data_IF_029964565017
#
_entry.id   IF_029964565017
#
_cell.length_a   1.000
_cell.length_b   1.000
_cell.length_c   1.000
_cell.angle_alpha   90.00
_cell.angle_beta   90.00
_cell.angle_gamma   90.00
#
_symmetry.space_group_name_H-M   'P 1'
#
loop_
_entity.id
_entity.type
_entity.pdbx_description
1 polymer ?
#
# COMPACT_ATOMS: atom_id res chain seq x y z
N UNK A 1 -13.74 15.38 16.39
CA UNK A 1 -15.20 14.18 15.05
C UNK A 1 -15.72 13.40 16.65
N UNK A 2 -14.76 12.36 17.26
CA UNK A 2 -15.31 11.36 18.15
C UNK A 2 -15.98 11.90 19.37
N UNK A 3 -15.51 13.22 19.74
CA UNK A 3 -16.07 13.77 21.35
C UNK A 3 -17.68 14.34 20.43
N UNK A 4 -17.23 14.90 19.21
CA UNK A 4 -18.39 15.64 18.92
C UNK A 4 -19.99 14.48 18.81
N UNK A 5 -19.48 13.43 18.29
CA UNK A 5 -20.38 12.22 18.13
C UNK A 5 -20.72 11.95 19.57
N UNK A 6 -20.07 11.87 20.55
CA UNK A 6 -20.23 11.81 22.26
C UNK A 6 -21.16 12.53 22.78
N UNK A 7 -20.96 13.65 22.60
CA UNK A 7 -21.57 14.50 23.05
C UNK A 7 -22.83 14.84 22.53
N UNK A 8 -23.04 14.59 21.10
CA UNK A 8 -24.62 14.35 20.60
C UNK A 8 -25.16 13.19 20.96
N UNK A 9 -24.72 12.29 21.38
CA UNK A 9 -25.53 11.16 21.57
C UNK A 9 -25.81 11.13 23.11
N UNK A 10 -24.77 11.82 23.90
CA UNK A 10 -25.15 12.37 25.57
C UNK A 10 -26.57 13.34 25.45
N UNK A 11 -26.68 14.19 24.39
CA UNK A 11 -27.47 15.15 24.24
C UNK A 11 -29.10 14.69 23.57
N UNK A 12 -28.90 13.20 23.16
CA UNK A 12 -30.25 12.62 22.59
C UNK A 12 -30.40 13.28 21.03
N UNK A 13 -29.11 13.42 20.05
CA UNK A 13 -29.60 14.32 19.17
C UNK A 13 -29.70 13.28 18.16
N UNK A 14 -29.38 12.33 18.15
CA UNK A 14 -29.46 11.20 17.66
C UNK A 14 -30.35 10.11 17.80
N UNK A 15 -31.08 9.38 16.49
CA UNK A 15 -32.16 8.61 16.93
C UNK A 15 -32.05 7.48 17.71
N UNK A 16 -32.48 6.96 18.65
CA UNK A 16 -32.63 5.55 18.85
C UNK A 16 -33.46 4.47 18.01
N UNK A 17 -33.60 4.67 16.59
CA UNK A 17 -34.16 3.76 15.37
C UNK A 17 -33.04 3.39 14.87
N UNK A 18 -32.57 2.01 14.65
CA UNK A 18 -31.53 1.41 14.24
C UNK A 18 -31.68 1.57 12.55
N UNK A 19 -32.52 1.80 12.22
CA UNK A 19 -32.75 1.85 11.08
C UNK A 19 -32.72 3.53 10.39
N UNK A 20 -32.61 4.16 11.34
CA UNK A 20 -32.02 5.87 10.96
C UNK A 20 -30.31 5.80 10.71
N UNK A 21 -29.74 6.81 10.06
CA UNK A 21 -29.34 6.98 9.37
C UNK A 21 -27.74 7.55 10.94
N UNK A 22 -28.59 8.15 11.70
CA UNK A 22 -27.96 9.05 12.69
C UNK A 22 -27.64 8.01 13.94
N UNK A 23 -28.55 6.66 13.85
CA UNK A 23 -28.42 5.78 14.48
C UNK A 23 -26.53 5.54 14.62
N UNK A 24 -26.20 5.15 13.06
CA UNK A 24 -24.88 4.54 13.32
C UNK A 24 -23.89 6.30 13.69
N UNK A 25 -24.35 7.01 14.12
CA UNK A 25 -23.57 8.09 14.99
C UNK A 25 -22.85 8.09 15.61
N UNK A 26 -24.04 7.03 16.73
CA UNK A 26 -23.64 7.45 17.97
C UNK A 26 -22.95 6.42 18.58
N UNK A 27 -22.11 7.00 19.87
CA UNK A 27 -20.77 6.12 20.11
C UNK A 27 -21.22 5.29 21.47
N UNK A 28 -22.60 4.62 21.93
CA UNK A 28 -22.69 3.94 22.84
C UNK A 28 -23.33 2.77 22.58
N UNK A 29 -23.88 2.79 20.97
CA UNK A 29 -24.25 1.70 20.40
C UNK A 29 -23.51 0.16 20.45
N UNK A 30 -22.05 0.24 20.42
CA UNK A 30 -20.71 -0.69 20.90
C UNK A 30 -20.42 -0.89 22.16
N UNK A 31 -20.79 -0.10 23.22
CA UNK A 31 -20.37 0.04 24.71
C UNK A 31 -20.16 -1.75 25.62
N UNK A 32 -21.20 -2.56 24.71
CA UNK A 32 -21.34 -3.70 25.05
C UNK A 32 -20.36 -4.50 25.27
N UNK A 33 -19.54 -4.47 24.07
CA UNK A 33 -18.01 -5.04 23.27
C UNK A 33 -16.99 -4.41 24.13
N UNK A 34 -16.99 -2.98 24.40
CA UNK A 34 -15.94 -2.96 25.61
C UNK A 34 -16.06 -3.64 26.49
N UNK A 35 -17.29 -3.81 27.03
CA UNK A 35 -17.15 -4.82 28.21
C UNK A 35 -16.93 -6.14 28.26
N UNK A 36 -17.23 -6.76 27.28
CA UNK A 36 -17.11 -8.05 27.02
C UNK A 36 -15.99 -8.36 26.21
N UNK A 37 -14.82 -7.65 25.53
CA UNK A 37 -13.82 -7.69 25.14
C UNK A 37 -12.50 -8.48 26.34
N UNK A 38 -11.86 -9.44 26.30
CA UNK A 38 -11.23 -9.80 27.35
C UNK A 38 -9.97 -8.60 27.51
N UNK A 39 -9.25 -8.23 28.44
CA UNK A 39 -8.32 -7.16 28.54
C UNK A 39 -7.04 -7.99 27.31
N UNK A 40 -6.85 -9.29 27.33
CA UNK A 40 -5.72 -9.67 26.54
C UNK A 40 -6.18 -10.61 25.57
N UNK A 41 -6.13 -10.06 23.91
CA UNK A 41 -6.56 -10.74 23.24
C UNK A 41 -5.08 -11.52 21.92
N UNK A 42 -4.69 -12.73 22.21
CA UNK A 42 -3.64 -12.84 21.40
C UNK A 42 -4.12 -13.78 20.27
N UNK A 43 -4.39 -13.32 18.92
CA UNK A 43 -5.14 -14.25 17.67
C UNK A 43 -3.94 -15.46 17.36
N UNK A 44 -5.12 -16.42 17.51
CA UNK A 44 -3.95 -17.68 16.82
C UNK A 44 -4.57 -18.24 15.57
N UNK A 45 -3.66 -18.54 14.55
CA UNK A 45 -3.74 -18.80 13.16
C UNK A 45 -5.03 -20.33 13.07
N UNK A 46 -5.89 -19.78 12.45
CA UNK A 46 -7.12 -21.12 11.83
C UNK A 46 -8.03 -20.34 12.96
N UNK A 47 -8.17 -18.91 13.46
CA UNK A 47 -9.30 -18.77 15.04
C UNK A 47 -10.86 -18.67 14.17
N UNK A 48 -10.78 -18.65 13.03
CA UNK A 48 -12.25 -18.46 12.02
C UNK A 48 -12.53 -19.58 11.05
N UNK A 49 -11.48 -20.63 11.32
CA UNK A 49 -12.37 -22.03 10.50
C UNK A 49 -10.31 -22.27 9.59
N UNK A 50 -11.48 -23.26 8.96
CA UNK A 50 -10.23 -23.62 7.78
C UNK A 50 -10.23 -23.37 6.42
N UNK A 51 -8.98 -22.97 5.81
CA UNK A 51 -8.90 -22.10 4.76
C UNK A 51 -9.86 -22.66 3.63
N UNK A 52 -10.40 -22.19 3.04
CA UNK A 52 -11.63 -22.20 1.74
C UNK A 52 -11.44 -21.74 0.74
N UNK A 53 -11.06 -22.57 -0.37
CA UNK A 53 -10.39 -21.71 -1.46
C UNK A 53 -11.69 -21.86 -2.50
N UNK A 54 -11.82 -20.53 -3.06
CA UNK A 54 -12.84 -19.89 -4.44
C UNK A 54 -12.42 -19.41 -5.30
N UNK A 55 -12.14 -19.89 -6.43
CA UNK A 55 -11.09 -19.64 -7.55
C UNK A 55 -11.86 -18.37 -7.89
N UNK A 56 -12.49 -17.36 -8.28
CA UNK A 56 -13.13 -16.03 -7.95
C UNK A 56 -12.71 -14.86 -7.45
N UNK A 57 -12.58 -15.23 -5.98
CA UNK A 57 -11.77 -15.03 -4.90
C UNK A 57 -10.77 -14.58 -5.12
N UNK A 58 -10.14 -15.86 -5.53
CA UNK A 58 -8.56 -16.27 -5.17
C UNK A 58 -7.98 -15.13 -6.45
N UNK A 59 -8.80 -14.92 -7.88
CA UNK A 59 -8.49 -14.44 -9.46
C UNK A 59 -8.82 -12.71 -8.59
N UNK A 60 -9.73 -12.29 -8.10
CA UNK A 60 -9.69 -11.27 -7.51
C UNK A 60 -8.81 -10.52 -6.42
N UNK A 61 -8.25 -11.64 -5.60
CA UNK A 61 -7.54 -10.49 -4.90
C UNK A 61 -6.20 -10.68 -5.35
N UNK A 62 -5.73 -11.89 -6.60
CA UNK A 62 -4.41 -11.75 -7.21
C UNK A 62 -3.64 -10.69 -8.11
N UNK A 63 -5.60 -9.91 -8.63
CA UNK A 63 -5.35 -8.48 -9.39
C UNK A 63 -5.20 -7.88 -8.11
N UNK A 64 -5.64 -7.33 -7.21
CA UNK A 64 -5.72 -6.54 -6.28
C UNK A 64 -3.71 -6.33 -5.55
N UNK A 65 -3.63 -7.71 -5.62
CA UNK A 65 -1.94 -7.85 -4.90
C UNK A 65 -1.03 -7.65 -5.73
N UNK A 66 -1.33 -7.62 -7.35
CA UNK A 66 -0.52 -7.43 -8.30
C UNK A 66 -0.50 -5.91 -8.36
N UNK A 67 -1.65 -4.93 -8.22
CA UNK A 67 -1.80 -3.48 -8.34
C UNK A 67 -1.17 -3.06 -7.02
N UNK A 68 -1.23 -4.12 -5.66
CA UNK A 68 -0.82 -3.06 -4.30
C UNK A 68 1.23 -3.41 -4.22
N UNK A 69 1.38 -4.54 -5.16
CA UNK A 69 3.45 -4.53 -5.47
C UNK A 69 3.30 -3.48 -6.28
N UNK A 70 2.76 -3.16 -7.07
CA UNK A 70 3.08 -1.80 -8.37
C UNK A 70 3.03 -0.19 -7.09
N UNK A 71 1.95 -0.14 -6.72
CA UNK A 71 2.15 0.84 -5.58
C UNK A 71 3.30 0.89 -4.59
N UNK A 72 4.05 -0.31 -4.14
CA UNK A 72 4.41 -0.26 -2.95
C UNK A 72 6.13 -0.34 -3.74
N UNK A 73 6.44 -0.61 -4.89
CA UNK A 73 7.49 -0.15 -5.76
C UNK A 73 7.59 1.50 -5.42
N UNK A 74 6.81 2.01 -5.91
CA UNK A 74 6.59 3.53 -5.99
C UNK A 74 6.48 4.17 -4.52
N UNK A 75 6.29 3.58 -3.67
CA UNK A 75 6.24 4.13 -2.23
C UNK A 75 7.99 3.73 -1.78
N UNK A 76 8.35 2.83 -2.32
CA UNK A 76 9.69 2.47 -2.00
C UNK A 76 10.55 3.68 -2.69
N UNK A 77 10.07 3.97 -3.70
CA UNK A 77 11.45 5.00 -4.75
C UNK A 77 10.95 6.49 -4.07
N UNK A 78 9.40 6.76 -3.90
CA UNK A 78 9.09 7.66 -2.87
C UNK A 78 9.80 8.25 -1.55
N UNK A 79 9.72 7.16 -0.97
CA UNK A 79 10.55 7.21 0.19
C UNK A 79 11.67 7.66 0.10
N UNK A 80 13.08 6.79 -0.81
CA UNK A 80 13.88 7.13 -0.84
C UNK A 80 14.86 8.54 -1.83
N UNK A 81 13.67 9.07 -2.48
CA UNK A 81 13.46 10.73 -2.97
C UNK A 81 13.53 11.34 -1.80
N UNK A 82 12.81 11.18 -1.09
CA UNK A 82 11.91 11.87 0.14
C UNK A 82 13.12 12.22 1.45
N UNK A 83 13.62 11.18 1.48
CA UNK A 83 14.77 10.79 2.52
C UNK A 83 16.10 11.24 2.06
N UNK A 84 15.95 11.44 0.56
CA UNK A 84 17.61 11.79 -0.18
C UNK A 84 18.35 10.79 0.01
N UNK A 85 17.64 9.56 -0.03
CA UNK A 85 18.79 8.33 -0.03
C UNK A 85 19.10 8.12 -1.10
N UNK A 86 20.48 6.54 -1.57
CA UNK A 86 20.78 6.34 -2.80
C UNK A 86 19.35 5.60 -3.66
N UNK A 87 19.29 5.49 -5.13
CA UNK A 87 18.21 4.69 -5.45
C UNK A 87 18.36 3.63 -4.85
N UNK A 88 16.82 2.74 -4.89
CA UNK A 88 16.74 1.17 -4.65
C UNK A 88 17.12 0.36 -5.12
N UNK A 89 18.14 -0.70 -4.71
CA UNK A 89 18.52 -1.52 -5.17
C UNK A 89 17.73 -3.07 -5.85
N UNK A 90 17.71 -3.61 -6.91
CA UNK A 90 16.50 -4.64 -7.28
C UNK A 90 16.61 -5.40 -6.42
N UNK A 91 17.96 -6.01 -5.29
CA UNK A 91 17.60 -6.99 -4.19
C UNK A 91 16.81 -6.50 -2.74
N UNK A 92 16.51 -5.35 -3.03
CA UNK A 92 16.48 -5.10 -1.17
C UNK A 92 14.71 -4.37 -2.16
N UNK A 93 13.88 -4.18 -3.52
CA UNK A 93 13.03 -4.03 -4.04
C UNK A 93 11.79 -5.39 -3.34
N UNK A 94 12.98 -6.40 -4.45
CA UNK A 94 12.28 -7.81 -4.19
C UNK A 94 12.33 -8.14 -2.79
N UNK A 95 12.92 -8.21 -1.94
CA UNK A 95 13.15 -8.51 -0.28
C UNK A 95 11.57 -7.92 0.02
N UNK A 96 11.72 -6.46 -0.17
CA UNK A 96 10.81 -5.65 0.57
C UNK A 96 9.08 -6.50 -0.10
N UNK A 97 9.07 -6.76 -1.49
CA UNK A 97 7.76 -7.29 -1.72
C UNK A 97 7.45 -8.69 -1.11
N UNK A 98 8.65 -9.92 -1.14
CA UNK A 98 8.36 -10.92 -0.12
C UNK A 98 8.32 -10.52 1.04
N UNK A 99 8.91 -9.85 1.67
CA UNK A 99 8.04 -9.33 3.24
C UNK A 99 6.89 -8.95 3.24
N UNK A 100 6.08 -8.04 2.42
CA UNK A 100 4.79 -8.00 2.52
C UNK A 100 3.82 -9.50 1.73
N UNK A 101 4.56 -10.57 0.78
CA UNK A 101 3.83 -11.34 0.98
C UNK A 101 3.64 -11.92 1.95
N UNK A 102 5.04 -12.23 2.77
CA UNK A 102 4.96 -13.66 4.08
C UNK A 102 4.16 -12.80 5.34
N UNK A 103 3.95 -11.80 5.32
CA UNK A 103 3.14 -10.92 6.32
C UNK A 103 1.27 -11.11 5.59
N UNK A 104 1.50 -10.85 4.35
CA UNK A 104 0.14 -11.23 3.88
C UNK A 104 -0.64 -12.29 4.01
N UNK A 105 0.40 -13.83 4.01
CA UNK A 105 -0.11 -14.96 4.97
C UNK A 105 -0.17 -15.24 6.23
N UNK A 106 0.58 -14.58 7.05
CA UNK A 106 0.80 -14.51 8.47
C UNK A 106 -0.67 -14.03 8.65
N UNK A 107 -1.48 -12.77 8.20
CA UNK A 107 -2.19 -11.34 8.36
C UNK A 107 -3.24 -12.60 7.73
N UNK A 108 -3.88 -13.26 6.59
CA UNK A 108 -4.92 -14.56 6.28
C UNK A 108 -4.80 -15.37 7.30
N UNK A 109 -3.60 -16.00 7.69
CA UNK A 109 -3.75 -16.91 8.51
C UNK A 109 -4.47 -16.55 10.36
N UNK A 110 -3.77 -15.57 10.65
CA UNK A 110 -4.16 -14.82 12.17
C UNK A 110 -5.66 -14.49 11.76
N UNK A 111 -6.52 -14.13 10.67
CA UNK A 111 -7.59 -13.88 10.44
C UNK A 111 -8.17 -12.55 10.12
N UNK A 112 -7.15 -11.72 9.77
CA UNK A 112 -7.37 -10.35 9.69
C UNK A 112 -8.44 -9.58 8.13
N UNK A 113 -8.80 -10.63 7.29
CA UNK A 113 -8.77 -11.11 6.35
C UNK A 113 -8.26 -10.04 5.33
N UNK A 114 -6.80 -9.12 5.82
CA UNK A 114 -6.82 -8.76 4.48
C UNK A 114 -5.26 -8.39 4.05
N UNK A 115 -4.89 -8.01 2.97
CA UNK A 115 -3.21 -8.18 2.75
C UNK A 115 -2.54 -7.16 3.30
N UNK A 116 -1.40 -7.59 3.18
CA UNK A 116 -0.31 -6.38 4.18
C UNK A 116 0.08 -5.75 2.78
N UNK A 117 0.33 -4.42 2.71
CA UNK A 117 1.29 -3.61 1.34
C UNK A 117 1.95 -2.21 2.68
N UNK A 118 2.77 -1.48 1.59
CA UNK A 118 3.48 -0.22 2.58
C UNK A 118 2.76 0.65 2.59
N UNK A 119 2.51 1.35 3.29
CA UNK A 119 2.04 2.80 3.63
C UNK A 119 1.87 4.17 3.06
N UNK A 120 1.69 4.29 1.55
CA UNK A 120 1.73 5.61 1.06
C UNK A 120 1.74 7.01 1.75
N UNK A 121 0.88 6.51 2.96
CA UNK A 121 0.91 7.82 3.94
C UNK A 121 2.21 8.15 5.00
N UNK A 122 2.51 6.97 4.77
CA UNK A 122 3.90 7.24 5.99
C UNK A 122 4.69 8.15 5.43
N UNK A 123 4.78 7.72 3.53
CA UNK A 123 5.67 8.44 3.06
C UNK A 123 5.49 9.80 2.63
N UNK A 124 3.88 9.96 2.62
CA UNK A 124 3.71 11.43 3.07
C UNK A 124 4.50 12.53 3.82
N UNK A 125 4.42 11.70 5.19
CA UNK A 125 4.45 11.58 6.32
C UNK A 125 6.07 12.20 6.73
N UNK A 126 6.79 11.39 5.89
CA UNK A 126 8.18 11.65 5.81
C UNK A 126 8.65 13.19 5.43
N UNK A 127 8.37 13.04 4.39
CA UNK A 127 8.19 14.54 3.86
C UNK A 127 8.07 15.71 4.42
N UNK A 128 7.22 15.65 5.23
CA UNK A 128 6.27 16.67 6.60
C UNK A 128 7.27 17.15 7.46
N UNK A 129 7.42 15.37 8.37
CA UNK A 129 8.07 15.63 9.72
C UNK A 129 9.81 15.70 9.31
N UNK A 130 10.66 15.42 8.25
CA UNK A 130 12.25 15.08 7.46
C UNK A 130 12.44 13.77 8.77
N UNK A 131 11.66 13.30 9.42
CA UNK A 131 12.47 11.96 10.04
C UNK A 131 12.43 10.73 9.22
N UNK A 132 13.61 10.44 8.74
CA UNK A 132 13.66 9.30 7.71
C UNK A 132 14.10 8.26 8.97
N UNK A 133 14.44 8.10 10.44
CA UNK A 133 14.85 7.14 11.17
C UNK A 133 13.62 6.02 11.02
N UNK A 134 14.70 4.71 10.79
CA UNK A 134 14.24 3.28 10.84
C UNK A 134 13.62 3.16 12.51
N UNK A 135 14.33 3.30 13.20
CA UNK A 135 14.04 3.12 14.67
C UNK A 135 13.03 3.42 14.92
N UNK A 136 12.06 4.35 14.54
CA UNK A 136 10.86 5.42 14.48
C UNK A 136 9.73 4.13 14.15
N UNK A 137 10.10 3.75 12.74
CA UNK A 137 9.15 2.72 12.30
C UNK A 137 9.25 1.64 12.76
N UNK A 138 10.33 0.69 13.39
CA UNK A 138 10.19 -0.14 14.49
C UNK A 138 9.74 0.09 15.38
N UNK A 139 10.12 0.69 16.46
CA UNK A 139 8.97 1.24 17.34
C UNK A 139 7.22 1.50 17.21
N UNK A 140 7.01 1.68 16.35
CA UNK A 140 6.00 2.32 15.73
C UNK A 140 5.11 1.15 15.93
N UNK A 141 6.17 0.04 14.66
CA UNK A 141 5.43 -1.42 14.69
C UNK A 141 5.26 -2.12 16.00
N UNK A 142 6.32 -2.30 17.23
CA UNK A 142 6.26 -2.77 18.28
C UNK A 142 4.59 -2.11 19.51
N UNK A 143 4.73 -1.12 18.98
CA UNK A 143 3.96 -0.26 19.53
C UNK A 143 2.07 -0.74 19.33
N UNK A 144 2.41 -0.79 17.78
CA UNK A 144 1.42 -1.23 17.36
C UNK A 144 0.84 -2.55 17.44
N UNK A 145 1.98 -3.86 17.87
CA UNK A 145 1.96 -5.23 18.27
C UNK A 145 1.20 -5.23 19.69
N UNK A 146 1.65 -4.23 20.33
CA UNK A 146 1.63 -4.35 22.01
C UNK A 146 0.30 -3.78 22.30
N UNK A 147 -0.40 -2.54 21.38
CA UNK A 147 -1.93 -2.06 21.31
C UNK A 147 -2.72 -3.36 20.53
N UNK A 148 -2.23 -4.22 19.93
CA UNK A 148 -3.18 -5.02 19.17
C UNK A 148 -3.41 -6.21 19.99
N UNK A 149 -2.52 -6.69 21.07
CA UNK A 149 -3.25 -7.48 22.10
C UNK A 149 -3.65 -6.81 23.23
N UNK A 150 -3.87 -5.86 23.22
CA UNK A 150 -4.63 -4.66 24.14
C UNK A 150 -6.07 -5.36 23.72
N UNK A 151 -6.84 -5.86 24.44
CA UNK A 151 -8.03 -6.16 23.77
C UNK A 151 -9.33 -4.93 24.06
N UNK A 152 -9.37 -4.17 24.96
CA UNK A 152 -9.87 -3.74 24.89
C UNK A 152 -9.95 -2.07 24.20
N UNK A 153 -8.52 -2.01 23.85
CA UNK A 153 -8.20 -0.95 22.82
C UNK A 153 -9.14 -1.36 21.36
N UNK A 154 -8.60 -2.76 20.63
CA UNK A 154 -9.59 -2.98 19.84
C UNK A 154 -10.61 -2.72 19.96
N UNK A 155 -11.48 -3.10 21.27
CA UNK A 155 -12.62 -2.80 20.97
C UNK A 155 -13.42 -1.63 21.40
N UNK A 156 -12.46 -0.91 21.83
CA UNK A 156 -12.55 0.95 21.75
C UNK A 156 -12.28 1.29 20.29
N UNK A 157 -11.17 0.59 19.20
CA UNK A 157 -11.53 1.23 17.86
C UNK A 157 -12.39 0.63 16.85
N UNK A 158 -13.01 -0.55 17.38
CA UNK A 158 -14.11 -0.85 17.00
C UNK A 158 -15.28 -0.10 17.33
N UNK A 159 -15.67 0.37 18.85
CA UNK A 159 -16.55 1.34 19.05
C UNK A 159 -16.91 2.78 18.51
N UNK A 160 -15.80 3.35 17.33
CA UNK A 160 -15.87 4.57 17.09
C UNK A 160 -16.87 4.33 15.31
N UNK A 161 -17.57 5.69 15.83
CA UNK A 161 -18.85 5.81 14.92
C UNK A 161 -18.61 5.95 13.02
N UNK A 162 -19.29 5.33 12.36
CA UNK A 162 -19.42 5.60 11.12
C UNK A 162 -19.24 6.84 10.44
N UNK A 163 -19.61 7.91 11.11
CA UNK A 163 -19.08 9.19 10.33
C UNK A 163 -17.93 9.45 10.35
N UNK A 164 -17.47 9.42 11.87
CA UNK A 164 -15.68 9.31 12.40
C UNK A 164 -15.29 8.93 11.32
N UNK A 165 -15.20 7.33 11.22
CA UNK A 165 -14.83 6.51 9.79
C UNK A 165 -14.55 6.80 8.34
N UNK A 166 -15.58 7.16 8.24
CA UNK A 166 -15.66 8.08 6.64
C UNK A 166 -15.21 9.04 6.84
N UNK A 167 -15.01 10.00 7.72
CA UNK A 167 -13.68 11.07 7.75
C UNK A 167 -12.70 10.88 7.59
N UNK A 168 -12.41 10.19 8.44
CA UNK A 168 -10.64 9.33 8.49
C UNK A 168 -10.23 9.32 6.93
N UNK A 169 -11.16 8.09 6.61
CA UNK A 169 -11.06 7.44 5.10
C UNK A 169 -10.82 8.44 3.88
N UNK A 170 -12.05 9.54 4.54
CA UNK A 170 -11.95 10.53 3.08
C UNK A 170 -10.05 11.57 3.58
N UNK A 171 -9.89 12.03 4.33
CA UNK A 171 -8.80 12.31 4.12
C UNK A 171 -7.73 11.64 4.36
N UNK A 172 -7.20 10.41 4.41
CA UNK A 172 -6.42 9.31 4.04
C UNK A 172 -6.57 9.10 2.53
N UNK A 173 -7.73 8.97 1.58
CA UNK A 173 -7.41 8.74 0.42
C UNK A 173 -7.60 9.93 -0.09
N UNK A 174 -7.66 11.35 0.24
CA UNK A 174 -7.06 12.92 0.02
C UNK A 174 -5.64 12.71 -0.57
N UNK A 175 -5.24 12.34 0.62
CA UNK A 175 -3.52 11.98 0.78
C UNK A 175 -2.78 11.60 0.02
N UNK A 176 -3.55 9.86 -0.42
CA UNK A 176 -3.38 9.11 -1.24
C UNK A 176 -3.20 9.64 -2.87
N UNK A 177 -4.64 10.23 -3.31
CA UNK A 177 -4.60 11.19 -4.25
C UNK A 177 -3.51 11.86 -4.65
N UNK A 178 -3.12 13.09 -3.62
CA UNK A 178 -2.15 13.81 -3.67
C UNK A 178 -0.83 13.45 -3.82
N UNK A 179 -0.68 12.41 -3.45
CA UNK A 179 0.64 11.36 -3.67
C UNK A 179 0.79 10.97 -4.75
N UNK A 180 -0.26 10.40 -5.52
CA UNK A 180 -0.71 10.09 -6.73
C UNK A 180 0.18 10.95 -8.09
N UNK A 181 -0.63 12.33 -7.56
CA UNK A 181 -0.37 13.75 -8.54
C UNK A 181 0.87 13.96 -8.69
N UNK A 182 1.66 13.83 -7.04
CA UNK A 182 3.04 14.48 -6.99
C UNK A 182 3.51 13.76 -8.05
N UNK A 183 3.47 12.15 -8.33
CA UNK A 183 4.43 11.57 -8.86
C UNK A 183 4.02 11.72 -10.64
N UNK A 184 3.06 11.95 -10.77
CA UNK A 184 3.02 12.99 -12.64
C UNK A 184 3.71 14.45 -12.82
N UNK A 185 4.37 14.86 -11.55
CA UNK A 185 5.57 15.74 -11.92
C UNK A 185 6.34 15.56 -12.62
N UNK A 186 6.85 14.35 -12.64
CA UNK A 186 7.92 13.92 -13.31
C UNK A 186 7.88 13.63 -15.20
N UNK A 187 6.39 13.70 -15.41
CA UNK A 187 5.86 13.62 -16.45
C UNK A 187 5.93 15.00 -17.23
N UNK A 188 6.00 14.85 -18.92
CA UNK A 188 5.60 15.97 -19.24
C UNK A 188 4.20 16.42 -19.56
N UNK A 189 3.63 17.13 -18.77
CA UNK A 189 2.10 17.23 -18.78
C UNK A 189 2.13 18.97 -19.85
N UNK A 190 2.57 18.87 -20.87
CA UNK A 190 2.32 19.85 -21.96
C UNK A 190 1.96 19.06 -23.16
N UNK A 191 2.76 17.77 -23.31
CA UNK A 191 2.11 16.51 -24.26
C UNK A 191 0.70 16.19 -24.27
N UNK A 192 0.15 16.61 -25.45
CA UNK A 192 -1.25 16.38 -25.31
C UNK A 192 -1.61 14.92 -25.58
N UNK A 193 -0.93 13.83 -25.39
CA UNK A 193 -0.64 12.77 -25.57
C UNK A 193 -0.82 12.46 -24.39
N UNK A 194 0.13 12.66 -22.86
CA UNK A 194 0.17 12.35 -21.58
C UNK A 194 -1.10 12.68 -21.11
N UNK A 195 -1.38 14.07 -21.48
CA UNK A 195 -2.61 14.42 -20.86
C UNK A 195 -4.08 13.49 -21.28
N UNK A 196 -4.49 13.30 -22.66
CA UNK A 196 -5.11 12.26 -23.01
C UNK A 196 -5.23 10.50 -22.29
N UNK A 197 -4.08 10.30 -22.35
CA UNK A 197 -3.35 9.04 -21.32
C UNK A 197 -4.12 8.88 -19.96
N UNK A 198 -3.75 10.23 -19.28
CA UNK A 198 -3.63 10.34 -18.18
C UNK A 198 -5.70 10.52 -17.25
N UNK A 199 -6.56 11.03 -18.25
CA UNK A 199 -7.71 11.70 -18.32
C UNK A 199 -8.50 10.38 -18.81
N UNK A 200 -8.40 9.97 -20.04
CA UNK A 200 -9.30 8.60 -20.28
C UNK A 200 -8.89 7.62 -19.61
N UNK A 201 -7.67 7.36 -18.77
CA UNK A 201 -7.67 5.88 -18.08
C UNK A 201 -8.40 6.52 -16.37
N UNK A 202 -8.39 8.00 -15.76
CA UNK A 202 -9.07 8.20 -14.83
C UNK A 202 -10.45 8.03 -15.03
N UNK A 203 -10.54 8.73 -16.05
CA UNK A 203 -12.29 9.32 -16.21
C UNK A 203 -12.99 7.14 -16.26
N UNK A 204 -12.22 6.62 -17.26
CA UNK A 204 -12.74 5.67 -17.86
C UNK A 204 -12.77 4.15 -16.16
N UNK A 205 -11.86 4.40 -15.52
CA UNK A 205 -11.98 3.59 -14.41
C UNK A 205 -13.26 3.81 -13.50
N UNK A 206 -13.59 4.77 -13.48
CA UNK A 206 -14.45 5.50 -12.48
C UNK A 206 -15.98 5.27 -13.03
N UNK A 207 -16.06 5.16 -14.51
CA UNK A 207 -17.02 5.14 -15.29
C UNK A 207 -17.58 3.61 -15.42
N UNK A 208 -16.71 2.80 -15.96
CA UNK A 208 -16.95 1.35 -16.10
C UNK A 208 -16.91 0.80 -14.69
N UNK A 209 -16.14 1.21 -13.54
CA UNK A 209 -16.52 0.38 -12.40
C UNK A 209 -18.00 0.65 -11.94
N UNK A 210 -18.43 2.18 -11.87
CA UNK A 210 -19.73 2.38 -11.32
C UNK A 210 -21.07 1.61 -12.82
N UNK A 211 -20.58 1.66 -13.75
CA UNK A 211 -21.47 0.81 -14.76
C UNK A 211 -21.30 -0.58 -13.98
N UNK A 212 -20.56 -0.91 -13.95
CA UNK A 212 -20.38 -2.80 -13.22
C UNK A 212 -21.39 -2.61 -12.06
N UNK A 213 -20.74 -2.05 -11.22
CA UNK A 213 -22.07 -1.79 -10.01
C UNK A 213 -23.72 -1.55 -10.29
N UNK A 214 -24.09 -0.65 -11.16
CA UNK A 214 -25.22 -0.54 -11.01
C UNK A 214 -25.95 -1.56 -11.98
N UNK A 215 -25.00 -2.15 -12.95
CA UNK A 215 -25.73 -3.17 -13.75
C UNK A 215 -25.11 -4.37 -13.69
N UNK A 216 -25.19 -5.02 -12.16
CA UNK A 216 -24.11 -6.61 -12.09
C UNK A 216 -24.79 -7.64 -12.80
N UNK A 217 -25.60 -7.53 -13.61
CA UNK A 217 -26.30 -8.74 -14.39
C UNK A 217 -26.17 -8.45 -16.04
N UNK A 218 -25.62 -7.47 -16.43
CA UNK A 218 -25.40 -7.07 -17.79
C UNK A 218 -24.48 -8.07 -18.74
N UNK A 219 -23.37 -8.54 -17.45
CA UNK A 219 -22.58 -9.82 -18.30
C UNK A 219 -22.73 -11.36 -17.70
N UNK A 220 -23.20 -12.00 -18.45
CA UNK A 220 -23.80 -13.08 -18.36
C UNK A 220 -23.05 -14.12 -19.82
N UNK A 221 -22.14 -15.17 -18.82
CA UNK A 221 -21.37 -15.61 -19.76
C UNK A 221 -21.77 -17.38 -19.18
N UNK A 222 -21.93 -18.36 -19.73
CA UNK A 222 -22.34 -19.85 -20.01
C UNK A 222 -21.74 -20.25 -18.00
N UNK A 223 -20.69 -19.28 -17.55
CA UNK A 223 -20.11 -20.17 -16.17
C UNK A 223 -20.12 -18.99 -15.37
N UNK A 224 -20.77 -19.31 -14.39
CA UNK A 224 -20.96 -18.35 -12.79
C UNK A 224 -19.55 -17.65 -12.30
N UNK A 225 -18.29 -18.99 -12.56
CA UNK A 225 -17.31 -18.39 -11.79
C UNK A 225 -16.36 -17.46 -12.68
N UNK A 226 -17.13 -17.54 -14.27
CA UNK A 226 -16.35 -16.44 -15.11
C UNK A 226 -17.24 -14.95 -14.58
N UNK A 227 -18.40 -14.76 -14.66
CA UNK A 227 -18.90 -13.90 -14.28
C UNK A 227 -18.50 -13.44 -13.25
N UNK A 228 -18.41 -14.24 -11.87
CA UNK A 228 -18.29 -13.65 -10.89
C UNK A 228 -16.58 -12.80 -10.93
N UNK A 229 -15.74 -13.49 -11.40
CA UNK A 229 -14.13 -13.07 -11.81
C UNK A 229 -14.31 -11.47 -12.52
N UNK A 230 -15.39 -11.61 -13.45
CA UNK A 230 -15.56 -10.49 -14.85
C UNK A 230 -15.86 -9.12 -14.01
N UNK A 231 -17.03 -9.66 -13.03
CA UNK A 231 -17.73 -9.01 -11.71
C UNK A 231 -16.52 -7.84 -10.63
N UNK A 232 -15.72 -8.72 -10.49
CA UNK A 232 -14.97 -8.21 -9.53
C UNK A 232 -13.83 -7.45 -9.98
N UNK A 233 -13.39 -7.67 -11.12
CA UNK A 233 -12.29 -6.96 -11.81
C UNK A 233 -12.75 -5.62 -12.78
N UNK A 234 -13.87 -5.72 -13.12
CA UNK A 234 -14.33 -4.64 -13.70
C UNK A 234 -14.59 -3.67 -12.72
N UNK A 235 -15.19 -4.06 -11.43
CA UNK A 235 -15.74 -3.48 -10.21
C UNK A 235 -14.53 -2.36 -9.68
N UNK A 236 -13.39 -3.06 -10.01
CA UNK A 236 -12.14 -2.40 -8.96
C UNK A 236 -11.55 -1.17 -9.90
N UNK A 237 -12.00 0.07 -9.78
CA UNK A 237 -11.64 0.94 -10.50
C UNK A 237 -10.29 1.24 -11.18
N UNK A 238 -9.42 0.99 -9.83
CA UNK A 238 -7.84 0.93 -9.85
C UNK A 238 -7.10 -0.19 -10.57
N UNK A 239 -8.08 -1.40 -10.48
CA UNK A 239 -7.21 -1.88 -12.07
C UNK A 239 -7.21 -1.69 -12.72
N UNK A 240 -8.88 -1.56 -13.40
CA UNK A 240 -9.11 -0.81 -14.93
C UNK A 240 -8.75 0.81 -15.08
N UNK A 241 -8.37 1.50 -14.40
CA UNK A 241 -7.03 2.63 -14.30
C UNK A 241 -6.19 1.93 -14.70
N UNK A 242 -5.39 1.13 -13.86
CA UNK A 242 -3.88 0.60 -14.48
C UNK A 242 -4.27 -0.11 -15.48
N UNK A 243 -5.14 -0.78 -16.02
CA UNK A 243 -4.77 -1.78 -17.81
C UNK A 243 -5.16 -0.71 -18.44
N UNK A 244 -6.10 0.20 -18.26
CA UNK A 244 -6.67 0.98 -19.06
C UNK A 244 -5.06 2.25 -19.48
N UNK A 245 -4.31 2.32 -18.71
CA UNK A 245 -3.54 3.56 -18.59
C UNK A 245 -1.64 2.82 -19.30
N UNK A 246 -1.74 1.36 -18.92
CA UNK A 246 -0.75 0.41 -19.71
C UNK A 246 -1.04 0.52 -21.28
N UNK A 247 -2.24 0.26 -21.18
CA UNK A 247 -2.57 -0.16 -22.84
C UNK A 247 -2.30 1.25 -23.20
N UNK A 248 -2.80 2.17 -23.11
CA UNK A 248 -2.28 3.99 -23.58
C UNK A 248 -1.90 4.32 -24.07
N UNK A 249 -0.60 4.07 -22.87
CA UNK A 249 0.78 4.14 -22.76
C UNK A 249 1.97 3.67 -23.86
N UNK A 250 1.56 2.80 -24.17
CA UNK A 250 2.15 1.61 -25.02
C UNK A 250 1.54 1.63 -26.24
N UNK A 251 0.37 2.08 -26.29
CA UNK A 251 -0.33 1.92 -27.90
C UNK A 251 -0.22 3.18 -28.71
N UNK A 252 -0.43 4.36 -27.62
CA UNK A 252 -0.14 5.35 -28.31
C UNK A 252 1.51 6.22 -28.63
N UNK A 253 2.25 6.83 -29.69
CA UNK A 253 3.04 7.09 -29.84
C UNK A 253 3.85 7.93 -28.66
N UNK A 254 4.63 7.76 -28.02
CA UNK A 254 5.64 9.08 -26.87
C UNK A 254 6.62 8.53 -26.99
N UNK A 255 7.87 9.74 -26.97
CA UNK A 255 8.58 9.86 -26.35
C UNK A 255 9.59 9.56 -24.88
N UNK A 256 11.12 8.95 -24.73
CA UNK A 256 10.90 8.74 -23.66
C UNK A 256 11.31 10.23 -22.49
N UNK A 257 11.39 11.19 -23.25
CA UNK A 257 11.15 12.53 -22.36
C UNK A 257 9.74 12.76 -22.23
N UNK A 258 9.23 12.63 -23.07
CA UNK A 258 7.61 13.14 -22.64
C UNK A 258 7.41 11.77 -21.51
N UNK A 259 7.79 10.95 -21.36
CA UNK A 259 7.23 9.85 -20.42
C UNK A 259 7.73 10.02 -19.14
N UNK A 260 8.66 11.08 -18.91
CA UNK A 260 9.42 11.51 -17.60
C UNK A 260 10.78 10.58 -17.33
N UNK A 261 11.15 9.90 -18.09
CA UNK A 261 12.34 8.48 -17.97
C UNK A 261 13.72 9.43 -17.46
N UNK A 262 13.69 10.16 -18.97
CA UNK A 262 15.06 11.11 -18.66
C UNK A 262 15.00 11.72 -17.64
N UNK A 263 13.91 12.58 -16.79
CA UNK A 263 13.98 13.16 -15.52
C UNK A 263 14.33 12.73 -14.53
N UNK A 264 13.59 11.37 -14.45
CA UNK A 264 14.07 10.45 -13.50
C UNK A 264 15.53 10.05 -13.41
N UNK A 265 16.10 9.42 -14.69
CA UNK A 265 17.34 8.87 -14.28
C UNK A 265 18.38 10.27 -14.23
N UNK A 266 18.16 11.51 -14.54
CA UNK A 266 18.63 12.36 -14.53
C UNK A 266 19.02 12.78 -13.07
N UNK A 267 17.52 12.82 -12.00
CA UNK A 267 17.60 13.00 -10.69
C UNK A 267 17.98 11.72 -9.86
N UNK A 268 18.70 10.79 -10.28
CA UNK A 268 18.95 9.84 -9.64
C UNK A 268 19.96 9.49 -9.77
N UNK A 269 20.62 10.58 -10.77
CA UNK A 269 22.24 10.01 -10.87
C UNK A 269 22.51 11.33 -9.94
N UNK A 270 21.88 12.94 -10.42
CA UNK A 270 22.34 13.85 -8.99
C UNK A 270 22.60 13.40 -7.81
N UNK A 271 21.18 12.52 -7.03
CA UNK A 271 21.04 12.70 -5.95
C UNK A 271 22.48 11.36 -5.79
N UNK A 272 22.55 10.24 -6.68
CA UNK A 272 23.73 9.09 -6.33
C UNK A 272 25.04 10.22 -5.96
N UNK A 273 25.27 11.27 -6.87
CA UNK A 273 26.57 11.89 -6.80
C UNK A 273 26.79 12.91 -5.66
N UNK A 274 25.66 13.73 -5.36
CA UNK A 274 25.55 14.11 -4.38
C UNK A 274 25.99 13.70 -2.79
N UNK A 275 25.39 12.21 -2.88
CA UNK A 275 25.71 11.53 -1.72
C UNK A 275 27.33 10.36 -1.18
N UNK A 276 27.80 10.71 -3.04
CA UNK A 276 29.13 10.23 -2.69
C UNK A 276 29.82 11.39 -2.14
N UNK A 277 29.43 12.33 -2.44
CA UNK A 277 30.74 13.76 -2.07
C UNK A 277 30.65 13.96 -0.45
N UNK A 278 29.61 13.55 -0.20
CA UNK A 278 29.32 13.93 1.55
C UNK A 278 30.03 12.49 2.96
N UNK A 279 30.70 13.00 3.29
CA UNK A 279 31.81 12.26 3.62
C UNK A 279 30.69 11.40 5.56
N UNK A 280 29.56 12.11 5.29
CA UNK A 280 28.83 12.27 6.80
C UNK A 280 27.44 11.23 6.34
N UNK A 281 27.81 10.26 5.22
CA UNK A 281 26.65 9.57 4.57
C UNK A 281 26.43 8.24 5.18
N UNK A 282 25.43 7.42 5.70
CA UNK A 282 25.46 6.25 5.68
C UNK A 282 25.95 5.46 4.38
N UNK A 283 26.63 4.58 4.71
CA UNK A 283 27.14 3.47 3.43
C UNK A 283 25.93 2.22 3.03
N UNK A 284 25.72 2.54 1.61
CA UNK A 284 24.72 1.77 0.82
C UNK A 284 24.38 0.37 1.54
N UNK A 285 25.40 -0.48 2.29
CA UNK A 285 25.15 -1.56 2.46
C UNK A 285 24.73 -1.76 4.05
N UNK A 286 25.07 -0.43 5.02
CA UNK A 286 24.29 -0.54 6.21
C UNK A 286 22.79 0.46 5.98
N UNK A 287 22.48 0.76 4.51
CA UNK A 287 21.56 1.23 4.55
C UNK A 287 20.45 0.29 3.71
N UNK A 288 21.07 -0.68 2.70
CA UNK A 288 19.93 -1.89 2.55
C UNK A 288 19.89 -3.30 3.20
N UNK A 289 20.82 -3.31 3.96
CA UNK A 289 21.45 -4.67 5.10
C UNK A 289 20.21 -4.49 6.14
N UNK A 290 19.75 -5.28 6.47
CA UNK A 290 18.90 -6.02 7.56
C UNK A 290 19.47 -5.89 8.84
N UNK A 291 19.17 -4.89 9.98
CA UNK A 291 19.85 -4.87 11.28
C UNK A 291 19.26 -6.37 11.93
N UNK A 292 20.74 -7.01 11.88
CA UNK A 292 20.47 -8.36 12.92
C UNK A 292 20.59 -9.53 12.00
N UNK A 293 19.93 -9.33 10.79
CA UNK A 293 19.98 -10.69 10.00
C UNK A 293 20.90 -10.62 9.39
N UNK A 294 21.69 -9.55 8.79
CA UNK A 294 23.21 -9.55 8.14
C UNK A 294 24.05 -10.07 9.40
N UNK A 295 23.77 -10.07 10.49
CA UNK A 295 24.86 -10.69 11.83
C UNK A 295 24.28 -12.46 11.54
N UNK A 296 23.16 -12.76 11.48
CA UNK A 296 22.89 -14.23 11.84
C UNK A 296 23.13 -14.97 10.32
N UNK A 297 23.05 -14.04 9.16
CA UNK A 297 23.89 -14.69 7.94
C UNK A 297 25.08 -14.78 7.72
N UNK A 298 25.89 -13.80 8.39
CA UNK A 298 27.20 -14.28 9.22
C UNK A 298 27.66 -15.95 9.72
N UNK A 299 26.61 -15.67 10.88
CA UNK A 299 26.50 -17.20 11.87
C UNK A 299 25.92 -18.09 10.49
N UNK A 300 25.46 -18.40 9.63
CA UNK A 300 24.97 -19.13 9.66
C UNK A 300 24.70 -19.04 7.80
N UNK A 301 25.26 -19.78 7.21
CA UNK A 301 25.73 -20.35 5.98
C UNK A 301 24.50 -20.75 5.01
N UNK A 302 23.73 -21.41 5.16
CA UNK A 302 22.52 -21.89 4.39
C UNK A 302 21.62 -20.28 4.09
N UNK A 303 21.29 -19.53 5.21
CA UNK A 303 21.05 -18.88 5.31
C UNK A 303 21.16 -17.57 4.31
N UNK A 304 22.53 -17.66 3.52
CA UNK A 304 22.96 -16.68 2.55
C UNK A 304 22.17 -17.12 0.82
N UNK A 305 21.90 -18.18 0.87
CA UNK A 305 21.46 -18.89 -0.42
C UNK A 305 19.54 -18.56 -0.22
N UNK A 306 18.95 -18.16 0.58
CA UNK A 306 17.74 -17.76 0.81
C UNK A 306 17.34 -16.47 -0.27
N UNK A 307 16.83 -16.40 -1.39
CA UNK A 307 16.33 -15.37 -1.79
C UNK A 307 16.42 -13.90 -2.18
N UNK A 308 14.94 -13.96 -0.79
CA UNK A 308 14.67 -12.75 -0.38
C UNK A 308 15.60 -12.23 0.80
N UNK A 309 16.60 -12.74 1.23
CA UNK A 309 17.30 -12.64 2.56
C UNK A 309 18.95 -12.51 2.16
N UNK A 310 19.07 -12.37 0.85
CA UNK A 310 20.74 -11.93 0.20
C UNK A 310 21.48 -10.29 1.20
N UNK A 311 22.61 -10.10 1.90
CA UNK A 311 23.02 -9.26 1.78
C UNK A 311 23.49 -8.00 0.76
N UNK A 312 23.48 -7.38 0.95
CA UNK A 312 24.01 -6.38 -0.42
C UNK A 312 25.61 -6.38 -0.30
N UNK A 313 25.55 -7.18 -1.69
CA UNK A 313 27.11 -7.36 -2.00
C UNK A 313 27.71 -5.96 -3.02
N UNK A 314 28.83 -5.90 -2.99
CA UNK A 314 29.39 -4.33 -3.78
C UNK A 314 29.74 -4.74 -5.08
N UNK A 315 29.01 -6.17 -5.57
CA UNK A 315 29.59 -6.40 -6.91
C UNK A 315 28.52 -5.98 -7.93
N UNK A 316 27.14 -4.96 -7.21
CA UNK A 316 26.12 -4.58 -7.82
C UNK A 316 26.17 -3.32 -7.82
N UNK A 317 27.54 -2.61 -7.49
CA UNK A 317 27.76 -1.32 -7.89
C UNK A 317 28.71 -1.22 -9.34
N UNK A 318 28.47 -2.44 -9.70
CA UNK A 318 30.00 -2.64 -10.83
C UNK A 318 28.94 -3.03 -12.23
N UNK A 319 27.67 -3.48 -11.85
CA UNK A 319 26.98 -3.79 -13.11
C UNK A 319 26.47 -1.98 -13.24
N UNK A 320 26.02 -1.55 -12.09
CA UNK A 320 24.91 -0.44 -12.41
C UNK A 320 25.89 0.76 -13.43
N UNK A 321 27.43 0.56 -13.05
CA UNK A 321 28.42 1.76 -13.63
C UNK A 321 28.88 1.00 -15.26
N UNK A 322 28.31 0.03 -16.08
CA UNK A 322 28.69 -0.44 -17.13
C UNK A 322 27.19 -1.53 -17.34
N UNK A 323 27.20 -1.39 -17.65
CA UNK A 323 25.88 -1.98 -18.87
C UNK A 323 24.50 -1.38 -19.29
N UNK A 324 24.40 -0.59 -20.18
CA UNK A 324 23.68 -0.15 -21.04
C UNK A 324 23.95 -1.17 -22.12
N UNK A 325 23.49 -2.66 -22.08
CA UNK A 325 23.30 -3.34 -23.19
C UNK A 325 21.80 -3.86 -23.42
N UNK A 326 21.00 -2.90 -24.02
CA UNK A 326 19.80 -3.19 -24.51
C UNK A 326 19.85 -4.89 -25.06
N UNK A 327 18.86 -5.79 -24.40
CA UNK A 327 18.73 -7.13 -25.08
C UNK A 327 17.33 -7.19 -25.36
#
# INVERSE_FOLDING_TARGET
MWVVCAVCTKLNVFSDDPDDMSFKARTDVRSKVIQDTPWILIPYPGQFGTPKFNAAIFLGFLIAVITSVIESVGDYIATARVCHAYPVPRHALNRGIAIEGIFSVISGTLGTGHATTSYSTTVSLLGLTKIGSRIVLVISGIIAVVLAIIGKFGAVMTSVPDPVLGGITFAMLGVLCSLGLSALQNVELRSSRNLSVIGISLYFAVVLSEWQRQFPDSLKTDSDQLNQIVKVTLGNAMFVGFIVSLIMDNTVKGTDRERGILKEDALSAENKQTLLEDDHVIPRSLLFDLPFVSRLQKSCKPLRHVPFLQPYIESYDVTDNGSNQYA
#
